data_IF_903419602801
#
_entry.id   IF_903419602801
#
_cell.length_a   1.000
_cell.length_b   1.000
_cell.length_c   1.000
_cell.angle_alpha   90.00
_cell.angle_beta   90.00
_cell.angle_gamma   90.00
#
_symmetry.space_group_name_H-M   'P 1'
#
loop_
_entity.id
_entity.type
_entity.pdbx_description
1 polymer ?
#
# COMPACT_ATOMS: atom_id res chain seq x y z
N UNK A 1 -5.96 14.56 -20.39
CA UNK A 1 -6.52 13.20 -20.33
C UNK A 1 -5.37 12.54 -20.75
N UNK A 2 -4.72 12.49 -21.30
CA UNK A 2 -3.58 11.38 -21.80
C UNK A 2 -2.59 10.94 -20.84
N UNK A 3 -2.58 11.62 -19.60
CA UNK A 3 -1.54 11.73 -18.13
C UNK A 3 -2.15 10.56 -17.50
N UNK A 4 -4.06 10.89 -17.14
CA UNK A 4 -4.57 10.18 -16.31
C UNK A 4 -4.91 8.51 -17.42
N UNK A 5 -4.97 8.91 -18.29
CA UNK A 5 -5.16 7.23 -19.01
C UNK A 5 -4.08 6.53 -18.55
N UNK A 6 -2.70 6.63 -18.88
CA UNK A 6 -1.45 6.30 -18.88
C UNK A 6 -0.99 6.07 -17.25
N UNK A 7 -1.44 6.61 -16.45
CA UNK A 7 -1.47 6.26 -15.17
C UNK A 7 -2.59 5.23 -14.65
N UNK A 8 -3.54 5.42 -15.13
CA UNK A 8 -4.67 4.55 -14.79
C UNK A 8 -4.41 2.89 -15.70
N UNK A 9 -3.41 2.82 -16.53
CA UNK A 9 -3.31 1.54 -17.67
C UNK A 9 -1.76 1.00 -16.91
N UNK A 10 -1.05 2.20 -16.04
CA UNK A 10 0.12 1.34 -14.75
C UNK A 10 -0.53 0.67 -13.49
N UNK A 11 -1.31 1.37 -13.02
CA UNK A 11 -1.77 0.60 -12.06
C UNK A 11 -2.88 -0.40 -11.67
N UNK A 12 -3.80 -0.15 -13.24
CA UNK A 12 -5.28 -0.80 -13.32
C UNK A 12 -4.95 -2.75 -12.73
N UNK A 13 -3.51 -2.75 -13.48
CA UNK A 13 -2.94 -4.33 -13.82
C UNK A 13 -2.50 -5.02 -12.21
N UNK A 14 -1.96 -3.95 -11.94
CA UNK A 14 -1.31 -4.45 -10.34
C UNK A 14 -2.29 -4.46 -9.57
N UNK A 15 -3.64 -3.38 -9.51
CA UNK A 15 -4.55 -3.45 -8.16
C UNK A 15 -5.45 -4.59 -8.53
N UNK A 16 -5.92 -5.24 -10.01
CA UNK A 16 -6.48 -6.24 -10.56
C UNK A 16 -6.45 -7.19 -9.88
N UNK A 17 -4.87 -7.58 -10.15
CA UNK A 17 -4.18 -8.77 -10.22
C UNK A 17 -3.78 -9.06 -8.44
N UNK A 18 -4.06 -8.48 -7.61
CA UNK A 18 -3.14 -8.32 -6.71
C UNK A 18 -5.10 -8.27 -6.00
N UNK A 19 -5.94 -7.90 -6.40
CA UNK A 19 -7.00 -8.18 -5.54
C UNK A 19 -7.46 -9.65 -5.57
N UNK A 20 -7.50 -10.10 -6.94
CA UNK A 20 -8.10 -11.16 -7.45
C UNK A 20 -7.25 -12.01 -6.73
N UNK A 21 -5.88 -12.38 -6.32
CA UNK A 21 -5.29 -12.93 -5.55
C UNK A 21 -5.37 -13.20 -4.53
N UNK A 22 -5.88 -12.08 -3.64
CA UNK A 22 -5.78 -11.99 -2.45
C UNK A 22 -7.25 -12.65 -1.93
N UNK A 23 -8.47 -12.25 -3.27
CA UNK A 23 -9.71 -12.74 -2.98
C UNK A 23 -9.59 -14.49 -2.91
N UNK A 24 -8.82 -14.89 -4.18
CA UNK A 24 -8.62 -16.56 -4.23
C UNK A 24 -8.12 -16.86 -3.06
N UNK A 25 -7.18 -16.66 -1.99
CA UNK A 25 -6.28 -17.21 -0.57
C UNK A 25 -7.19 -17.19 0.12
N UNK A 26 -8.84 -16.53 0.24
CA UNK A 26 -9.59 -16.80 0.65
C UNK A 26 -10.70 -17.90 0.49
N UNK A 27 -10.58 -18.35 -0.62
CA UNK A 27 -11.74 -19.84 -1.12
C UNK A 27 -11.43 -20.66 -0.27
N UNK A 28 -12.96 -21.05 -0.32
CA UNK A 28 -12.79 -22.52 0.41
C UNK A 28 -12.24 -22.46 1.55
N UNK A 29 -11.99 -21.48 2.63
CA UNK A 29 -11.92 -21.64 4.30
C UNK A 29 -11.62 -20.22 4.44
N UNK A 30 -13.10 -19.61 5.52
CA UNK A 30 -13.18 -18.62 6.01
C UNK A 30 -12.15 -18.88 7.36
N UNK A 31 -12.40 -19.75 7.65
CA UNK A 31 -12.05 -19.86 9.42
C UNK A 31 -10.36 -19.79 9.48
N UNK A 32 -9.93 -18.82 10.36
CA UNK A 32 -8.38 -19.46 10.62
C UNK A 32 -8.30 -20.43 11.24
N UNK A 33 -7.82 -21.75 10.83
CA UNK A 33 -7.33 -23.02 11.13
C UNK A 33 -6.14 -23.04 11.94
N UNK A 34 -5.72 -24.23 12.44
CA UNK A 34 -4.13 -24.28 12.96
C UNK A 34 -3.84 -25.25 11.83
N UNK A 35 -4.09 -25.25 9.76
CA UNK A 35 -3.21 -26.08 9.54
C UNK A 35 -2.35 -25.62 8.90
N UNK A 36 -1.47 -26.03 8.35
CA UNK A 36 -0.46 -25.33 7.95
C UNK A 36 -0.87 -24.72 6.18
N UNK A 37 -1.74 -25.78 5.69
CA UNK A 37 -2.27 -24.93 4.27
C UNK A 37 -2.87 -23.58 4.57
N UNK A 38 -3.26 -23.08 6.01
CA UNK A 38 -3.08 -21.65 6.35
C UNK A 38 -2.52 -21.12 6.31
N UNK A 39 -0.91 -21.20 7.26
CA UNK A 39 0.18 -20.39 7.13
C UNK A 39 0.83 -20.33 5.82
N UNK A 40 0.93 -21.58 4.66
CA UNK A 40 1.08 -21.33 3.40
C UNK A 40 0.33 -20.13 2.56
N UNK A 41 -1.04 -19.92 2.58
CA UNK A 41 -1.56 -18.81 2.17
C UNK A 41 -1.18 -17.35 2.59
N UNK A 42 -1.31 -17.24 3.98
CA UNK A 42 -0.91 -16.34 4.64
C UNK A 42 0.39 -15.40 4.12
N UNK A 43 1.22 -16.61 4.13
CA UNK A 43 2.58 -16.44 3.26
C UNK A 43 2.50 -15.99 1.57
N UNK A 44 1.90 -16.33 1.21
CA UNK A 44 1.23 -16.29 -0.24
C UNK A 44 0.83 -14.54 0.08
N UNK A 45 -0.29 -14.13 0.61
CA UNK A 45 -1.02 -13.08 0.69
C UNK A 45 0.24 -12.34 1.14
N UNK A 46 1.23 -12.66 1.86
CA UNK A 46 2.38 -11.49 2.46
C UNK A 46 3.13 -11.10 1.36
N UNK A 47 3.19 -12.05 0.48
CA UNK A 47 4.03 -11.66 -0.87
C UNK A 47 3.66 -11.49 -1.72
N UNK A 48 2.34 -11.47 -2.26
CA UNK A 48 1.48 -10.61 -2.88
C UNK A 48 1.35 -9.08 -2.59
N UNK A 49 1.27 -8.67 -1.45
CA UNK A 49 1.03 -7.36 -0.83
C UNK A 49 2.74 -6.79 -1.05
N UNK A 50 3.51 -7.48 -0.85
CA UNK A 50 4.61 -6.77 -0.99
C UNK A 50 5.48 -6.40 -2.41
N UNK A 51 4.31 -7.21 -3.61
CA UNK A 51 4.89 -7.32 -4.98
C UNK A 51 4.03 -6.16 -5.29
N UNK A 52 2.76 -5.98 -4.92
CA UNK A 52 2.04 -5.44 -5.16
C UNK A 52 2.43 -3.88 -4.75
N UNK A 53 2.66 -3.38 -3.71
CA UNK A 53 3.52 -2.13 -3.17
C UNK A 53 5.11 -1.70 -3.55
N UNK A 54 5.39 -2.64 -4.19
CA UNK A 54 6.73 -2.86 -4.48
C UNK A 54 6.95 -2.30 -5.97
N UNK A 55 5.77 -2.26 -6.76
CA UNK A 55 5.64 -2.20 -8.08
C UNK A 55 4.89 -0.79 -8.06
N UNK A 56 4.07 -0.57 -7.23
CA UNK A 56 3.33 0.58 -6.92
C UNK A 56 4.21 1.84 -6.59
N UNK A 57 5.02 1.59 -5.50
CA UNK A 57 5.89 2.76 -5.33
C UNK A 57 7.12 3.01 -6.32
N UNK A 58 7.40 1.67 -6.78
CA UNK A 58 8.05 2.03 -7.95
C UNK A 58 7.95 2.55 -9.33
N UNK A 59 6.36 2.43 -9.61
CA UNK A 59 6.00 3.67 -10.87
C UNK A 59 5.79 4.77 -10.49
N UNK A 60 4.76 4.72 -8.74
CA UNK A 60 5.04 5.94 -8.57
C UNK A 60 5.96 7.10 -8.43
N UNK A 61 7.16 6.56 -8.09
CA UNK A 61 8.60 7.73 -8.06
C UNK A 61 8.70 8.10 -9.24
N UNK A 62 8.29 7.73 -10.56
CA UNK A 62 8.36 8.12 -11.84
C UNK A 62 10.52 7.89 -12.36
N UNK A 63 11.19 6.58 -11.32
CA UNK A 63 12.48 7.20 -11.86
C UNK A 63 12.94 5.64 -12.85
N UNK A 64 14.17 5.81 -12.99
CA UNK A 64 14.77 4.27 -13.98
C UNK A 64 14.60 2.86 -13.20
N UNK A 65 14.96 3.60 -11.89
CA UNK A 65 14.79 2.33 -10.92
C UNK A 65 13.66 1.93 -10.35
N UNK A 66 12.64 1.69 -10.82
CA UNK A 66 10.87 1.19 -10.69
C UNK A 66 11.28 -0.39 -10.07
N UNK A 67 12.42 -1.07 -10.45
CA UNK A 67 12.42 -2.40 -9.72
C UNK A 67 13.64 -2.37 -8.67
N UNK A 68 14.03 -1.25 -7.94
CA UNK A 68 14.87 -0.79 -7.30
C UNK A 68 14.77 -2.18 -5.68
N UNK A 69 16.15 -3.65 -5.93
CA UNK A 69 16.01 -4.17 -4.63
C UNK A 69 16.20 -3.32 -3.34
N UNK A 70 16.67 -1.98 -3.54
CA UNK A 70 16.61 -1.20 -1.59
C UNK A 70 15.14 -1.15 -1.59
N UNK A 71 14.20 -0.55 -2.87
CA UNK A 71 12.64 -0.28 -2.19
C UNK A 71 12.03 -1.48 -2.07
N UNK A 72 12.57 -2.66 -2.85
CA UNK A 72 11.97 -3.98 -2.08
C UNK A 72 11.77 -4.59 -1.12
N UNK A 73 13.17 -4.20 -0.27
CA UNK A 73 13.56 -4.38 0.92
C UNK A 73 12.66 -3.69 1.99
N UNK A 74 12.76 -2.47 1.56
CA UNK A 74 11.90 -1.36 2.58
C UNK A 74 10.45 -1.89 2.53
N UNK A 75 10.12 -2.03 1.57
CA UNK A 75 8.77 -2.61 1.46
C UNK A 75 8.20 -4.21 2.56
N UNK A 76 9.26 -4.72 1.88
CA UNK A 76 9.19 -6.34 2.96
C UNK A 76 9.41 -5.95 4.31
N UNK A 77 10.02 -5.12 4.78
CA UNK A 77 10.51 -4.39 5.79
C UNK A 77 8.81 -3.89 6.11
N UNK A 78 8.85 -3.01 5.79
CA UNK A 78 7.08 -2.10 5.98
C UNK A 78 5.90 -3.33 6.55
N UNK A 79 5.91 -4.11 5.59
CA UNK A 79 5.14 -5.27 5.32
C UNK A 79 5.27 -6.01 6.29
N UNK A 80 6.04 -6.70 7.27
CA UNK A 80 6.34 -7.31 7.97
C UNK A 80 6.12 -6.91 9.43
N UNK A 81 6.79 -5.46 9.90
CA UNK A 81 6.68 -4.86 10.30
C UNK A 81 4.73 -4.29 11.16
N UNK A 82 4.14 -4.05 9.69
CA UNK A 82 2.60 -4.12 9.83
C UNK A 82 1.98 -5.09 10.02
N UNK A 83 2.74 -6.64 9.72
CA UNK A 83 1.77 -7.83 10.41
C UNK A 83 2.11 -8.11 11.79
N UNK A 84 3.58 -7.81 12.01
CA UNK A 84 3.79 -8.21 13.50
C UNK A 84 3.12 -7.05 14.40
N UNK A 85 2.77 -5.58 13.73
CA UNK A 85 1.89 -4.61 14.66
C UNK A 85 0.29 -5.47 15.17
N UNK A 86 0.42 -5.83 13.41
CA UNK A 86 -1.46 -6.62 14.26
C UNK A 86 -1.75 -7.76 14.63
N UNK A 87 -0.96 -8.73 15.10
CA UNK A 87 -0.58 -9.57 16.07
C UNK A 87 -0.69 -8.74 17.34
N UNK A 88 0.19 -7.76 17.79
CA UNK A 88 0.33 -7.33 18.68
C UNK A 88 -1.17 -6.07 19.45
N UNK A 89 -1.50 -5.42 18.17
CA UNK A 89 -2.65 -4.71 18.11
C UNK A 89 -3.18 -4.16 17.16
N UNK A 90 -4.71 -4.65 16.55
CA UNK A 90 -5.38 -4.21 15.76
C UNK A 90 -5.42 -2.82 14.99
N UNK A 91 -4.91 -1.69 15.61
CA UNK A 91 -4.87 -0.26 15.45
C UNK A 91 -3.57 -0.55 14.83
N UNK A 92 -2.53 -0.89 15.40
CA UNK A 92 -0.70 -0.56 14.89
C UNK A 92 -0.70 -0.28 13.89
N UNK A 93 -1.06 -1.62 12.65
CA UNK A 93 -1.26 -1.61 11.03
C UNK A 93 -1.19 -0.26 10.28
N UNK A 94 -2.58 0.25 10.87
CA UNK A 94 -3.44 1.49 10.37
C UNK A 94 -1.50 2.49 10.58
N UNK A 95 -1.03 2.76 11.70
CA UNK A 95 0.34 3.39 12.29
C UNK A 95 1.03 2.85 10.94
N UNK A 96 1.92 1.69 10.75
CA UNK A 96 2.80 1.53 10.29
C UNK A 96 2.44 2.01 9.29
N UNK A 97 1.47 1.88 8.13
CA UNK A 97 0.74 1.98 7.13
C UNK A 97 0.72 3.77 6.73
N UNK A 98 0.34 4.66 7.35
CA UNK A 98 0.44 6.27 7.61
C UNK A 98 2.11 6.46 7.63
N UNK A 99 3.17 5.97 8.66
CA UNK A 99 4.54 5.98 8.77
C UNK A 99 5.24 5.56 7.17
N UNK A 100 4.93 4.76 6.82
CA UNK A 100 5.38 3.98 6.21
C UNK A 100 5.30 4.61 4.57
N UNK A 101 4.14 5.49 3.71
CA UNK A 101 4.07 5.74 2.64
C UNK A 101 5.04 7.15 2.63
N UNK A 102 5.57 8.11 3.14
CA UNK A 102 6.30 9.06 2.71
C UNK A 102 7.69 8.70 2.99
N UNK A 103 7.75 7.17 3.91
CA UNK A 103 9.40 7.16 3.72
C UNK A 103 9.72 5.65 2.50
N UNK A 104 8.65 4.94 2.02
CA UNK A 104 8.75 4.46 1.07
C UNK A 104 8.90 4.99 -0.42
N UNK A 105 7.91 6.19 -0.30
CA UNK A 105 7.76 6.93 -1.64
C UNK A 105 9.27 7.57 -1.38
N UNK A 106 9.98 8.08 -0.31
CA UNK A 106 11.48 8.60 -0.76
C UNK A 106 12.59 7.70 -1.06
N UNK A 107 12.14 6.83 -0.61
CA UNK A 107 13.07 5.46 -0.62
C UNK A 107 13.31 4.54 -2.19
N UNK A 108 11.99 5.16 -3.03
CA UNK A 108 11.94 5.03 -4.16
C UNK A 108 12.03 6.02 -4.98
N UNK A 109 12.56 7.10 -4.69
CA UNK A 109 13.45 8.54 -5.02
C UNK A 109 14.43 8.55 -5.31
N UNK A 110 14.97 8.65 -4.03
CA UNK A 110 16.28 8.40 -3.55
C UNK A 110 16.68 8.36 -1.89
N UNK A 111 17.62 8.83 -1.45
CA UNK A 111 17.99 8.74 -0.13
C UNK A 111 16.85 8.85 0.83
N UNK A 112 16.98 8.05 2.22
CA UNK A 112 16.13 8.17 3.38
C UNK A 112 16.09 9.53 3.75
N UNK A 113 17.23 10.36 4.18
CA UNK A 113 17.34 11.60 4.49
C UNK A 113 16.45 12.96 3.69
N UNK A 114 16.06 12.30 2.64
CA UNK A 114 15.23 12.97 1.44
C UNK A 114 13.96 12.99 2.03
N UNK A 115 12.93 12.13 3.06
CA UNK A 115 12.09 12.66 3.74
C UNK A 115 11.99 14.03 4.42
N UNK A 116 13.05 14.19 5.43
CA UNK A 116 13.26 15.33 6.05
C UNK A 116 12.81 16.75 5.51
N UNK A 117 13.69 16.77 4.11
CA UNK A 117 13.58 17.84 3.63
C UNK A 117 12.58 17.94 2.55
N UNK A 118 11.68 16.85 2.55
CA UNK A 118 10.75 16.62 2.26
C UNK A 118 9.00 17.41 2.95
N UNK A 119 9.24 17.03 3.51
CA UNK A 119 8.84 17.80 5.32
C UNK A 119 8.87 19.40 5.65
N UNK A 120 10.23 19.63 5.19
CA UNK A 120 10.64 21.12 5.75
C UNK A 120 10.45 22.06 4.15
N UNK A 121 10.46 21.37 3.17
CA UNK A 121 9.65 21.66 2.23
C UNK A 121 8.76 22.45 1.70
N UNK A 122 7.92 21.50 2.07
CA UNK A 122 6.29 21.35 2.07
C UNK A 122 5.37 21.13 3.26
N UNK A 123 5.50 21.65 4.42
CA UNK A 123 5.17 21.51 5.88
C UNK A 123 3.74 21.40 5.58
N UNK A 124 3.06 22.74 5.18
CA UNK A 124 1.54 22.64 5.17
C UNK A 124 0.65 20.92 4.20
N UNK A 125 1.74 20.89 3.17
CA UNK A 125 1.11 19.38 1.99
C UNK A 125 1.30 18.40 2.65
N UNK A 126 2.88 18.64 3.47
CA UNK A 126 3.17 17.00 4.13
C UNK A 126 2.14 16.57 5.43
N UNK A 127 1.46 18.06 6.24
CA UNK A 127 -0.02 17.08 6.75
C UNK A 127 -0.87 17.71 6.21
N UNK A 128 -1.32 17.94 4.93
CA UNK A 128 -2.42 17.69 4.39
C UNK A 128 -2.61 16.38 3.50
N UNK A 129 -1.07 15.93 3.33
CA UNK A 129 -0.92 14.69 2.87
C UNK A 129 -1.09 13.69 4.23
N UNK A 130 -0.71 13.56 5.17
CA UNK A 130 -0.82 12.73 6.31
C UNK A 130 -2.31 12.66 6.62
N UNK A 131 -2.85 13.85 6.90
CA UNK A 131 -4.15 14.00 7.41
C UNK A 131 -4.83 13.07 6.20
N UNK A 132 -4.89 13.52 5.11
CA UNK A 132 -5.72 12.86 3.53
C UNK A 132 -5.44 11.34 3.97
N UNK A 133 -4.20 10.83 4.19
CA UNK A 133 -3.89 9.32 4.20
C UNK A 133 -4.32 8.71 5.60
N UNK A 134 -4.87 9.58 6.64
CA UNK A 134 -5.30 9.20 8.10
C UNK A 134 -7.10 8.78 7.52
N UNK A 135 -7.60 10.06 6.46
CA UNK A 135 -8.86 10.19 6.69
C UNK A 135 -9.37 8.43 5.33
N UNK A 136 -8.49 8.58 4.60
CA UNK A 136 -8.79 7.60 3.41
C UNK A 136 -8.36 6.21 4.18
N UNK A 137 -7.70 5.84 5.28
CA UNK A 137 -7.59 4.49 6.20
C UNK A 137 -8.85 3.84 6.88
N UNK A 138 -8.88 5.48 7.46
CA UNK A 138 -10.41 5.34 8.35
C UNK A 138 -11.63 4.65 7.30
N UNK A 139 -11.30 5.21 6.32
CA UNK A 139 -12.61 5.08 5.63
C UNK A 139 -12.66 3.97 4.52
N UNK A 140 -11.11 3.06 4.41
CA UNK A 140 -11.16 1.94 4.26
C UNK A 140 -11.53 1.01 4.80
N UNK A 141 -11.10 1.52 6.27
CA UNK A 141 -11.16 0.04 7.23
C UNK A 141 -13.21 0.11 7.80
N UNK A 142 -13.53 1.33 7.93
CA UNK A 142 -15.28 1.69 7.72
C UNK A 142 -15.94 0.36 6.82
N UNK A 143 -15.55 0.50 5.50
CA UNK A 143 -15.98 0.19 4.24
C UNK A 143 -15.63 -1.34 4.18
N UNK A 144 -14.21 -1.80 4.68
CA UNK A 144 -13.79 -3.42 4.76
C UNK A 144 -14.60 -4.05 6.27
N UNK A 145 -14.67 -2.98 7.25
CA UNK A 145 -16.11 -3.65 8.25
C UNK A 145 -17.51 -4.01 7.59
N UNK A 146 -17.86 -2.83 6.94
CA UNK A 146 -19.21 -3.01 6.58
C UNK A 146 -19.02 -4.13 5.17
N UNK A 147 -18.17 -4.19 4.26
CA UNK A 147 -18.48 -5.37 3.54
C UNK A 147 -18.52 -7.00 4.13
N UNK A 148 -17.10 -6.91 5.22
CA UNK A 148 -17.33 -8.07 6.35
C UNK A 148 -18.56 -8.05 6.94
N UNK A 149 -19.47 -7.49 7.58
CA UNK A 149 -20.63 -7.37 7.82
C UNK A 149 -22.13 -7.66 6.91
N UNK A 150 -21.70 -7.73 5.98
CA UNK A 150 -22.99 -7.49 4.67
C UNK A 150 -22.93 -8.34 3.57
N UNK A 151 -21.26 -8.36 3.02
CA UNK A 151 -21.37 -9.00 1.55
C UNK A 151 -20.82 -10.32 2.19
N UNK A 152 -19.76 -10.36 3.06
CA UNK A 152 -18.76 -11.72 3.41
C UNK A 152 -17.83 -11.96 2.25
N UNK A 153 -17.00 -13.01 2.87
CA UNK A 153 -16.38 -13.94 1.57
C UNK A 153 -15.57 -13.34 0.72
N UNK A 154 -15.02 -14.02 -0.52
CA UNK A 154 -14.62 -13.90 -1.98
C UNK A 154 -14.84 -12.51 -2.50
N UNK A 155 -15.79 -12.24 -2.71
CA UNK A 155 -16.70 -11.04 -2.64
C UNK A 155 -16.42 -9.84 -2.15
N UNK A 156 -16.43 -9.64 -0.84
CA UNK A 156 -16.22 -8.44 -0.82
C UNK A 156 -14.59 -8.28 -0.01
N UNK A 157 -14.08 -9.51 0.27
CA UNK A 157 -12.39 -9.62 -0.23
C UNK A 157 -11.60 -9.02 -1.35
N UNK A 158 -12.12 -9.00 -2.49
CA UNK A 158 -11.78 -8.71 -4.10
C UNK A 158 -12.11 -6.81 -3.74
N UNK A 159 -13.40 -7.11 -3.26
CA UNK A 159 -13.39 -4.88 -3.08
C UNK A 159 -12.83 -4.52 -2.15
N UNK A 160 -12.28 -5.25 -0.99
CA UNK A 160 -11.78 -4.26 -0.33
C UNK A 160 -10.36 -4.62 -1.08
N UNK A 161 -9.29 -5.24 -0.95
CA UNK A 161 -8.52 -5.63 -2.24
C UNK A 161 -8.37 -4.23 -3.48
N UNK A 162 -9.27 -4.58 -4.14
CA UNK A 162 -9.45 -3.32 -5.03
C UNK A 162 -9.63 -1.76 -4.31
N UNK A 163 -9.93 -1.31 -3.38
CA UNK A 163 -10.12 0.12 -2.77
C UNK A 163 -8.71 -0.17 -2.22
N UNK A 164 -8.00 -0.85 -1.31
CA UNK A 164 -6.89 -0.59 -0.78
C UNK A 164 -6.00 -0.42 -1.79
N UNK A 165 -5.75 -1.45 -2.93
CA UNK A 165 -4.64 -1.16 -3.84
C UNK A 165 -5.17 0.48 -4.54
N UNK A 166 -6.28 0.75 -5.03
CA UNK A 166 -6.48 2.29 -5.68
C UNK A 166 -5.97 3.23 -4.81
N UNK A 167 -6.40 3.06 -3.22
CA UNK A 167 -5.67 3.83 -2.20
C UNK A 167 -4.11 4.12 -1.91
N UNK A 168 -3.65 3.34 -1.98
CA UNK A 168 -2.37 2.87 -2.50
C UNK A 168 -1.58 3.52 -3.61
N UNK A 169 -2.16 3.19 -4.75
CA UNK A 169 -1.62 4.09 -5.68
C UNK A 169 -1.51 5.69 -5.56
N UNK A 170 -3.29 6.00 -4.91
CA UNK A 170 -3.77 7.53 -5.05
C UNK A 170 -2.25 7.91 -4.19
N UNK A 171 -2.08 7.37 -2.72
CA UNK A 171 -1.50 7.87 -1.70
C UNK A 171 0.06 8.35 -2.54
N UNK A 172 0.78 6.77 -3.18
CA UNK A 172 1.93 6.67 -3.47
C UNK A 172 2.28 7.75 -4.45
N UNK A 173 1.10 7.98 -5.57
CA UNK A 173 1.49 9.16 -6.22
C UNK A 173 1.80 10.54 -6.13
N UNK A 174 0.81 11.00 -4.90
CA UNK A 174 0.82 11.67 -3.56
C UNK A 174 2.16 12.29 -3.33
N UNK A 175 2.53 11.15 -2.91
CA UNK A 175 3.78 11.30 -2.18
C UNK A 175 5.05 11.65 -2.93
N UNK A 176 5.23 10.03 -3.92
CA UNK A 176 6.12 10.37 -5.06
C UNK A 176 6.11 11.99 -5.68
N UNK A 177 5.11 12.15 -5.91
CA UNK A 177 5.41 13.95 -6.57
C UNK A 177 5.45 14.97 -5.92
N UNK A 178 5.58 15.07 -4.53
CA UNK A 178 5.68 16.14 -3.33
C UNK A 178 7.34 15.96 -3.41
N UNK A 179 7.75 15.06 -3.25
CA UNK A 179 9.08 14.17 -3.35
C UNK A 179 10.30 15.16 -4.20
N UNK A 180 9.53 14.26 -5.63
CA UNK A 180 9.73 15.84 -6.79
C UNK A 180 10.26 16.66 -6.94
N UNK A 181 8.91 17.03 -6.46
CA UNK A 181 8.74 19.27 -6.06
C UNK A 181 9.63 19.51 -5.30
N UNK A 182 10.29 18.66 -4.09
CA UNK A 182 11.19 19.26 -3.09
C UNK A 182 12.72 18.89 -3.63
N UNK A 183 12.49 18.30 -4.55
CA UNK A 183 14.02 17.71 -4.77
C UNK A 183 14.22 17.82 -6.45
N UNK A 184 14.13 19.73 -7.36
CA UNK A 184 14.40 19.09 -8.75
C UNK A 184 15.64 18.92 -9.02
N UNK A 185 15.95 17.68 -9.68
CA UNK A 185 16.97 17.69 -10.28
C UNK A 185 17.41 19.18 -10.91
#
# INVERSE_FOLDING_TARGET
>A
MKSLTRGLLTYAPIIVVGAVIQALLIFGDPVPTTSWWFSVRVLASALVLILALWLTMGFAAHTDGRSSPRLLLAVTVAVLCGIVAGILNPILPLLVALISLPVLSAVAAGPLRAVTRTITFAPIRTFLGLAGATVLIIVNVVAGLVLGFFVTGVVAAGITWLVFGTSAAILATYWASLHRRAHPS
#
